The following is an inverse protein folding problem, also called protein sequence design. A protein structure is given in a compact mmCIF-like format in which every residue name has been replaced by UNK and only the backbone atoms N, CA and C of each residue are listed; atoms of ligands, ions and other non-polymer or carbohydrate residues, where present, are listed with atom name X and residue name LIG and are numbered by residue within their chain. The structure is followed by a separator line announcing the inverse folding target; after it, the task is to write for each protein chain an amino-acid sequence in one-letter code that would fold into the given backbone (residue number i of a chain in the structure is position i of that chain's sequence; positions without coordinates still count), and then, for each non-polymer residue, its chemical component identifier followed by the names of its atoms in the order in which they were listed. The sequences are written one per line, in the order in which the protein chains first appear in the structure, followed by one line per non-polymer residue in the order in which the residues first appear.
data_IF_163052660356
#
_entry.id   IF_163052660356
#
_cell.length_a   1.000
_cell.length_b   1.000
_cell.length_c   1.000
_cell.angle_alpha   90.00
_cell.angle_beta   90.00
_cell.angle_gamma   90.00
#
_symmetry.space_group_name_H-M   'P 1'
#
loop_
_entity.id
_entity.type
_entity.pdbx_description
1 polymer ?
#
# COMPACT_ATOMS: atom_id res chain seq x y z
N UNK A 1 -17.56 -7.97 -3.80
CA UNK A 1 -16.69 -6.97 -3.82
C UNK A 1 -16.22 -6.36 -4.90
N UNK A 2 -15.38 -5.32 -4.69
CA UNK A 2 -15.05 -4.69 -6.10
C UNK A 2 -13.06 -5.40 -5.92
N UNK A 3 -13.12 -5.68 -7.34
CA UNK A 3 -11.23 -5.93 -7.56
C UNK A 3 -10.44 -5.11 -7.46
N UNK A 4 -9.24 -5.16 -7.10
CA UNK A 4 -8.17 -4.36 -6.88
C UNK A 4 -7.53 -3.83 -7.90
N UNK A 5 -7.10 -2.64 -7.81
CA UNK A 5 -6.27 -2.19 -9.57
C UNK A 5 -4.52 -2.46 -9.46
N UNK A 6 -4.52 -3.37 -8.55
CA UNK A 6 -3.36 -3.69 -7.89
C UNK A 6 -2.97 -5.53 -7.51
N UNK A 7 -2.35 -6.05 -7.97
CA UNK A 7 -2.51 -7.39 -7.75
C UNK A 7 -1.72 -7.13 -5.92
N UNK A 8 -2.26 -7.94 -5.17
CA UNK A 8 -2.57 -8.25 -3.95
C UNK A 8 -1.73 -9.11 -3.15
N UNK A 9 -1.03 -9.19 -2.25
CA UNK A 9 -0.82 -10.31 -1.30
C UNK A 9 -1.56 -10.03 -0.02
N UNK A 10 -2.52 -11.06 -0.05
CA UNK A 10 -3.52 -10.63 1.35
C UNK A 10 -2.83 -11.42 2.77
N UNK A 11 -2.99 -10.76 4.13
CA UNK A 11 -2.61 -11.76 4.85
C UNK A 11 -3.98 -11.80 5.91
N UNK A 12 -5.01 -12.60 6.00
CA UNK A 12 -6.33 -12.41 6.31
C UNK A 12 -6.47 -12.06 8.11
N UNK A 13 -7.59 -11.73 8.26
CA UNK A 13 -7.88 -11.26 9.89
C UNK A 13 -7.24 -13.12 10.47
N UNK A 14 -7.57 -13.44 11.83
CA UNK A 14 -7.27 -14.19 12.61
C UNK A 14 -8.83 -14.13 13.28
N UNK A 15 -9.10 -13.09 13.59
CA UNK A 15 -11.09 -12.96 13.58
C UNK A 15 -11.85 -13.88 12.90
N UNK A 16 -12.79 -14.66 13.27
CA UNK A 16 -13.95 -15.19 12.27
C UNK A 16 -14.79 -13.98 11.95
N UNK A 17 -14.60 -13.18 12.82
CA UNK A 17 -15.51 -11.87 12.03
C UNK A 17 -15.40 -10.78 11.20
N UNK A 18 -15.68 -10.06 10.70
CA UNK A 18 -15.17 -8.88 9.72
C UNK A 18 -14.26 -8.37 10.08
N UNK A 19 -13.19 -8.07 9.36
CA UNK A 19 -11.70 -6.99 9.73
C UNK A 19 -12.71 -5.65 10.21
N UNK A 20 -12.32 -5.36 11.35
CA UNK A 20 -12.36 -4.27 12.12
C UNK A 20 -11.31 -3.04 11.74
N UNK A 21 -10.06 -3.57 11.02
CA UNK A 21 -8.93 -2.49 10.49
C UNK A 21 -8.43 -2.99 9.71
N UNK A 22 -7.52 -2.14 8.81
CA UNK A 22 -6.98 -2.94 7.71
C UNK A 22 -5.69 -2.01 7.65
N UNK A 23 -4.40 -2.93 7.43
CA UNK A 23 -3.44 -2.12 7.01
C UNK A 23 -3.01 -2.08 5.95
N UNK A 24 -2.01 -1.54 5.14
CA UNK A 24 -1.90 -1.52 3.72
C UNK A 24 0.10 -0.96 4.18
N UNK A 25 0.19 -2.33 3.29
CA UNK A 25 2.00 -2.15 3.33
C UNK A 25 2.64 -1.94 2.16
N UNK A 26 3.15 -0.84 2.02
CA UNK A 26 3.69 -0.01 1.15
C UNK A 26 5.62 -0.58 0.60
N UNK A 27 5.83 -1.67 -0.15
CA UNK A 27 6.90 -2.09 -0.51
C UNK A 27 7.95 -0.99 -0.72
N UNK A 28 9.48 -1.00 -0.91
CA UNK A 28 10.34 -0.43 -1.43
C UNK A 28 10.60 -0.61 -2.68
N UNK A 29 11.61 0.27 -3.42
CA UNK A 29 12.49 0.30 -4.29
C UNK A 29 12.73 -1.01 -5.29
N UNK A 30 12.63 -1.91 -5.88
CA UNK A 30 12.53 -3.26 -6.43
C UNK A 30 12.22 -4.12 -5.41
N UNK A 31 11.43 -3.73 -4.38
CA UNK A 31 10.53 -5.09 -3.74
C UNK A 31 9.62 -5.66 -4.49
N UNK A 32 8.42 -6.22 -3.50
CA UNK A 32 7.17 -6.42 -4.01
C UNK A 32 6.06 -6.86 -2.75
N UNK A 33 4.99 -6.75 -2.76
CA UNK A 33 3.70 -6.77 -2.11
C UNK A 33 4.35 -8.37 -0.92
N UNK A 34 4.97 -9.70 -1.63
CA UNK A 34 5.22 -10.72 -0.78
C UNK A 34 5.93 -10.61 -0.13
N UNK A 35 7.29 -10.36 -0.35
CA UNK A 35 8.76 -9.71 0.65
C UNK A 35 8.03 -9.26 1.76
N UNK A 36 7.21 -7.86 1.29
CA UNK A 36 7.01 -6.56 2.66
C UNK A 36 5.87 -7.26 3.92
N UNK A 37 4.83 -8.84 3.26
CA UNK A 37 4.26 -9.34 3.92
C UNK A 37 4.66 -10.12 5.03
N UNK A 38 6.30 -10.54 5.09
CA UNK A 38 6.65 -10.63 6.13
C UNK A 38 6.28 -10.60 7.35
N UNK A 39 6.13 -8.65 7.29
CA UNK A 39 5.84 -8.33 8.76
C UNK A 39 4.58 -7.99 8.95
N UNK A 40 3.13 -8.37 7.98
CA UNK A 40 1.96 -9.14 8.62
C UNK A 40 1.97 -10.06 9.30
N UNK A 41 2.67 -11.31 8.85
CA UNK A 41 2.86 -12.52 9.36
C UNK A 41 3.07 -12.28 10.70
N UNK A 42 4.50 -11.00 11.17
CA UNK A 42 4.73 -11.40 12.47
C UNK A 42 4.11 -10.54 13.49
N UNK A 43 3.20 -9.71 12.60
CA UNK A 43 2.15 -8.73 13.26
C UNK A 43 0.55 -9.29 13.67
N UNK A 44 0.26 -9.72 12.62
CA UNK A 44 -1.00 -10.94 13.09
C UNK A 44 -1.56 -11.19 14.01
N UNK A 45 -1.03 -12.07 14.35
CA UNK A 45 -1.09 -12.42 15.91
C UNK A 45 -1.56 -11.57 17.32
N UNK A 46 -0.74 -10.54 17.18
CA UNK A 46 -0.78 -9.19 18.12
C UNK A 46 -1.89 -8.20 17.46
N UNK A 47 -2.52 -8.52 16.11
CA UNK A 47 -3.90 -7.87 15.24
C UNK A 47 -4.65 -8.67 14.73
N UNK A 48 -5.59 -9.01 15.48
CA UNK A 48 -6.04 -10.35 15.17
C UNK A 48 -7.56 -10.08 14.22
N UNK A 49 -7.67 -8.36 14.82
CA UNK A 49 -8.98 -8.11 13.93
C UNK A 49 -8.38 -7.33 12.58
N UNK A 50 -7.12 -7.31 12.44
CA UNK A 50 -6.65 -6.53 11.09
C UNK A 50 -6.13 -7.62 9.90
N UNK A 51 -6.83 -6.85 9.03
CA UNK A 51 -6.53 -7.23 7.82
C UNK A 51 -5.45 -6.59 7.03
N UNK A 52 -4.41 -7.24 6.31
CA UNK A 52 -3.15 -7.00 5.74
C UNK A 52 -3.24 -6.77 4.31
N UNK A 53 -2.93 -5.60 3.95
CA UNK A 53 -2.72 -5.61 2.53
C UNK A 53 -1.35 -5.51 1.88
N UNK A 54 -0.63 -5.95 1.22
CA UNK A 54 0.36 -5.62 0.70
C UNK A 54 0.42 -5.51 -1.09
N UNK A 55 0.21 -4.51 -1.56
CA UNK A 55 0.21 -4.92 -3.26
C UNK A 55 1.47 -4.24 -3.61
N UNK A 56 1.86 -4.94 -5.14
CA UNK A 56 2.60 -4.92 -5.91
C UNK A 56 2.23 -3.16 -6.23
N UNK A 57 3.62 -2.87 -6.37
CA UNK A 57 3.68 -1.59 -7.30
C UNK A 57 3.33 -1.45 -8.83
N UNK A 58 2.61 -0.53 -9.26
CA UNK A 58 2.27 -0.47 -10.85
C UNK A 58 3.18 -0.44 -11.79
N UNK A 59 4.80 -0.79 -11.38
CA UNK A 59 5.69 -0.90 -12.39
C UNK A 59 6.59 -1.66 -12.63
N UNK A 60 7.12 -2.61 -13.26
CA UNK A 60 7.98 -3.43 -13.30
C UNK A 60 9.83 -2.62 -12.89
N UNK A 61 10.17 -2.80 -11.89
CA UNK A 61 11.61 -1.99 -11.32
C UNK A 61 12.33 -1.63 -12.37
N UNK A 62 12.77 -0.37 -12.49
CA UNK A 62 14.39 -0.53 -13.30
C UNK A 62 15.64 -0.79 -13.79
N UNK A 63 15.78 -1.48 -12.44
CA UNK A 63 17.17 -1.79 -11.77
C UNK A 63 16.55 -2.69 -11.61
N UNK A 64 15.72 -3.71 -11.24
CA UNK A 64 15.35 -4.51 -10.36
C UNK A 64 13.64 -5.52 -11.45
N UNK A 65 14.63 -6.41 -12.59
CA UNK A 65 12.92 -6.50 -13.39
C UNK A 65 12.25 -7.98 -12.67
N UNK A 66 12.82 -8.51 -11.32
CA UNK A 66 11.50 -9.37 -10.62
C UNK A 66 11.16 -8.96 -9.59
N UNK A 67 10.97 -7.00 -9.30
CA UNK A 67 10.31 -6.45 -8.28
C UNK A 67 9.87 -5.54 -9.10
N UNK A 68 9.00 -4.61 -8.70
CA UNK A 68 8.37 -3.56 -8.63
C UNK A 68 8.74 -2.06 -8.53
N UNK A 69 8.70 -1.41 -8.53
CA UNK A 69 8.50 0.69 -8.15
C UNK A 69 7.14 1.33 -8.23
N UNK A 70 6.86 2.19 -7.29
CA UNK A 70 6.20 2.82 -7.36
C UNK A 70 6.20 4.16 -8.61
N UNK A 71 7.48 4.53 -8.41
CA UNK A 71 7.54 4.81 -9.88
C UNK A 71 9.60 5.17 -10.15
N UNK A 72 10.12 5.15 -11.09
CA UNK A 72 11.28 5.14 -11.73
C UNK A 72 11.89 6.42 -10.68
N UNK A 73 13.07 6.27 -10.16
CA UNK A 73 13.87 6.86 -9.39
C UNK A 73 15.47 7.05 -10.84
N UNK A 74 15.67 6.58 -11.60
CA UNK A 74 16.41 6.71 -12.57
C UNK A 74 16.52 7.60 -13.60
N UNK A 75 15.75 8.54 -13.60
CA UNK A 75 15.28 9.49 -14.60
C UNK A 75 15.91 10.90 -14.02
N UNK A 76 16.55 11.71 -15.04
CA UNK A 76 17.58 12.64 -14.44
C UNK A 76 16.73 13.59 -14.17
N UNK A 77 15.98 14.16 -14.30
CA UNK A 77 15.01 15.36 -13.96
C UNK A 77 13.81 15.39 -12.75
N UNK A 78 14.23 16.40 -11.75
CA UNK A 78 13.41 16.29 -10.19
C UNK A 78 11.92 16.02 -10.68
N UNK A 79 11.15 17.22 -11.44
CA UNK A 79 10.40 17.43 -12.32
C UNK A 79 9.56 16.37 -13.24
N UNK A 80 10.23 15.39 -13.42
CA UNK A 80 9.55 14.27 -13.95
C UNK A 80 9.39 13.06 -12.98
N UNK A 81 10.26 12.92 -11.98
CA UNK A 81 10.12 12.14 -10.75
C UNK A 81 9.10 12.56 -10.49
N UNK A 82 8.76 13.87 -9.88
CA UNK A 82 7.65 14.58 -9.15
C UNK A 82 6.24 13.98 -9.71
N UNK A 83 6.48 14.48 -11.52
CA UNK A 83 5.05 14.09 -12.05
C UNK A 83 4.96 12.42 -11.70
N UNK A 84 5.35 11.30 -12.25
CA UNK A 84 5.24 10.33 -12.39
C UNK A 84 5.17 9.88 -10.54
N UNK A 85 5.68 10.44 -9.49
CA UNK A 85 5.23 9.99 -7.83
C UNK A 85 3.58 10.10 -8.05
N UNK A 86 3.09 11.56 -8.70
CA UNK A 86 1.41 11.85 -8.78
C UNK A 86 0.77 10.81 -9.80
N UNK A 87 0.81 10.00 -10.40
CA UNK A 87 0.65 9.24 -11.12
C UNK A 87 0.46 7.86 -10.42
N UNK A 88 1.12 7.61 -9.61
CA UNK A 88 1.47 6.33 -8.58
C UNK A 88 0.84 6.37 -7.26
N UNK A 89 0.97 8.47 -6.97
CA UNK A 89 -0.11 8.52 -5.71
C UNK A 89 -2.04 8.08 -5.95
N UNK A 90 -2.25 8.77 -7.26
CA UNK A 90 -3.26 8.69 -7.47
C UNK A 90 -3.92 7.03 -7.71
N UNK A 91 -3.26 6.15 -8.40
CA UNK A 91 -3.55 4.51 -8.41
C UNK A 91 -3.87 3.99 -7.12
N UNK A 92 -2.76 4.57 -6.08
CA UNK A 92 -2.68 3.85 -4.58
C UNK A 92 -4.05 4.74 -4.04
N UNK A 93 -4.03 6.01 -3.98
CA UNK A 93 -5.17 6.45 -3.77
C UNK A 93 -6.84 5.51 -4.04
N UNK A 94 -7.07 5.00 -5.25
CA UNK A 94 -7.93 3.89 -5.78
C UNK A 94 -8.03 3.09 -5.27
N UNK A 95 -6.93 2.22 -5.06
CA UNK A 95 -6.48 0.86 -4.43
C UNK A 95 -7.26 1.14 -2.69
N UNK A 96 -6.56 2.31 -2.03
CA UNK A 96 -7.51 2.92 -0.93
C UNK A 96 -8.88 2.63 -0.42
N UNK A 97 -9.19 3.48 -1.81
CA UNK A 97 -10.48 3.53 -1.55
C UNK A 97 -11.38 1.81 -1.60
N UNK A 98 -10.54 1.39 -2.70
CA UNK A 98 -11.51 -0.70 -2.90
C UNK A 98 -10.83 -0.90 -1.47
N UNK A 99 -10.15 -1.01 -0.83
CA UNK A 99 -10.20 -1.45 0.25
C UNK A 99 -11.23 -1.20 1.73
N UNK A 100 -11.62 -0.06 1.51
CA UNK A 100 -12.23 0.83 2.39
C UNK A 100 -13.51 0.53 2.00
N UNK A 101 -14.05 0.26 0.66
CA UNK A 101 -15.37 -0.34 0.23
C UNK A 101 -15.72 -1.59 0.51
N UNK A 102 -14.64 -2.64 0.08
CA UNK A 102 -14.92 -3.76 0.20
C UNK A 102 -14.69 -4.32 1.68
N UNK A 103 -14.29 -4.16 2.73
CA UNK A 103 -13.96 -4.18 3.94
C UNK A 103 -15.21 -3.27 5.00
N UNK A 104 -15.86 -2.54 4.34
CA UNK A 104 -16.79 -1.19 4.78
C UNK A 104 -16.33 -0.39 6.06
N UNK A 105 -15.16 -0.27 6.03
CA UNK A 105 -14.43 0.67 6.54
C UNK A 105 -14.21 2.36 6.93
N UNK A 106 -14.39 2.78 7.77
CA UNK A 106 -13.96 4.40 8.18
C UNK A 106 -12.39 4.69 7.58
N UNK A 107 -11.88 5.43 6.96
CA UNK A 107 -10.31 6.20 6.79
C UNK A 107 -9.69 5.72 8.17
N UNK A 108 -10.20 6.19 9.44
CA UNK A 108 -9.84 6.43 10.97
C UNK A 108 -9.12 4.61 11.07
N UNK A 109 -9.97 3.75 10.55
CA UNK A 109 -9.85 2.27 10.78
C UNK A 109 -8.54 1.85 9.12
N UNK A 110 -7.68 2.78 9.24
CA UNK A 110 -6.77 2.68 7.69
C UNK A 110 -5.34 3.00 8.37
N UNK A 111 -4.59 2.03 8.32
CA UNK A 111 -2.97 2.30 8.47
C UNK A 111 -2.17 2.09 7.37
N UNK A 112 -1.05 3.00 6.87
CA UNK A 112 -0.28 3.00 5.71
C UNK A 112 0.81 2.60 6.60
N UNK A 113 1.81 1.65 6.14
CA UNK A 113 2.92 1.32 6.35
C UNK A 113 4.04 1.31 5.11
N UNK A 114 4.72 2.26 5.28
CA UNK A 114 5.64 1.94 3.86
C UNK A 114 7.47 1.74 4.32
N UNK A 115 8.37 1.06 3.36
CA UNK A 115 9.59 1.10 3.54
C UNK A 115 10.28 1.62 2.22
N UNK A 116 10.83 2.61 2.29
CA UNK A 116 11.65 3.87 1.54
C UNK A 116 10.73 3.99 0.63
N UNK A 117 11.04 3.66 -0.51
CA UNK A 117 9.72 4.12 -1.36
C UNK A 117 8.54 4.30 -0.91
N UNK A 118 8.20 3.23 -0.55
CA UNK A 118 6.93 2.93 -0.09
C UNK A 118 6.63 3.74 1.06
N UNK A 119 7.33 4.03 1.75
CA UNK A 119 7.13 5.45 2.72
C UNK A 119 6.91 6.49 2.19
N UNK A 120 7.48 6.98 1.32
CA UNK A 120 7.62 8.25 0.37
C UNK A 120 6.52 8.66 0.00
N UNK A 121 5.62 7.19 -0.73
CA UNK A 121 4.16 7.72 -1.31
C UNK A 121 3.33 7.60 -0.29
N UNK A 122 3.28 6.59 0.43
CA UNK A 122 2.40 7.13 1.97
C UNK A 122 2.08 7.85 2.46
N UNK A 123 3.61 8.81 2.94
CA UNK A 123 3.16 9.87 2.94
C UNK A 123 2.99 11.04 2.79
N UNK A 124 3.22 10.73 0.85
CA UNK A 124 2.75 11.99 0.11
C UNK A 124 1.00 11.82 -0.28
N UNK A 125 0.36 11.01 0.61
CA UNK A 125 -0.69 10.64 0.22
C UNK A 125 -1.49 10.45 1.63
N UNK A 126 -1.11 10.36 2.63
CA UNK A 126 -1.38 10.84 3.88
C UNK A 126 -1.57 12.21 4.43
N UNK A 127 -0.69 13.42 3.79
CA UNK A 127 -0.65 14.38 3.88
C UNK A 127 -1.76 15.33 3.21
N UNK A 128 -2.01 14.33 2.09
CA UNK A 128 -3.39 15.26 0.97
C UNK A 128 -5.13 14.81 1.34
N UNK A 129 -4.77 13.57 2.20
CA UNK A 129 -6.40 12.94 3.02
C UNK A 129 -7.06 14.06 2.97
N UNK A 130 -8.67 14.11 2.98
CA UNK A 130 -9.77 14.98 3.46
C UNK A 130 -9.85 14.44 5.03
N UNK A 131 -10.00 13.27 4.80
CA UNK A 131 -10.40 12.43 6.09
C UNK A 131 -9.02 11.63 6.20
N UNK A 132 -8.67 11.95 8.10
CA UNK A 132 -7.65 12.29 8.43
C UNK A 132 -7.38 10.24 8.50
N UNK A 133 -6.63 9.25 8.02
CA UNK A 133 -6.16 7.84 8.86
C UNK A 133 -5.73 7.61 9.79
N UNK A 134 -6.27 6.59 10.62
CA UNK A 134 -5.83 5.93 11.46
C UNK A 134 -3.86 6.09 11.67
N UNK A 135 -3.13 5.95 11.13
CA UNK A 135 -1.72 6.71 10.93
C UNK A 135 -0.89 5.40 9.51
#
# INVERSE_FOLDING_TARGET
MTSYNFEVTTITSLSKNKPQQAIVLCHGYGGDGRDISVLANNWQRFLPECIFLCPNAPEICAVNPQGYQWFDLTLDKEEVILEKSLIAEEKLNIFLDQVLDNFQLDPSNLALVGFSQGCMISIQIALKKKKQINC
#
